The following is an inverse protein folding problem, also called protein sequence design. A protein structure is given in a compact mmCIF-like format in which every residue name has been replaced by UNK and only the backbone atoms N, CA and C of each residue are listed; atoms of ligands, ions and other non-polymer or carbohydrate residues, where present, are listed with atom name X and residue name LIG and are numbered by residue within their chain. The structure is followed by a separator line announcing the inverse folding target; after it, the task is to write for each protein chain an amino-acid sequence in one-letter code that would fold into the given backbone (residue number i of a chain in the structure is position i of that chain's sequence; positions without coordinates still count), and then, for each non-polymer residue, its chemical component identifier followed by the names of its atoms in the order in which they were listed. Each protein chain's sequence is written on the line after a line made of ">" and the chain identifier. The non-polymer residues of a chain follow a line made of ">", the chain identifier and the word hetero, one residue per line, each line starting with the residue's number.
data_IF_515854640484
#
_entry.id   IF_515854640484
#
_cell.length_a   1.000
_cell.length_b   1.000
_cell.length_c   1.000
_cell.angle_alpha   90.00
_cell.angle_beta   90.00
_cell.angle_gamma   90.00
#
_symmetry.space_group_name_H-M   'P 1'
#
loop_
_entity.id
_entity.type
_entity.pdbx_description
1 polymer ?
#
# COMPACT_ATOMS: atom_id res chain seq x y z
N UNK A 1 -1.57 -16.89 7.67
CA UNK A 1 -1.14 -15.90 6.53
C UNK A 1 -0.30 -15.79 5.97
N UNK A 2 0.98 -15.50 6.47
CA UNK A 2 2.25 -15.34 5.60
C UNK A 2 2.94 -16.92 4.76
N UNK A 3 2.27 -17.99 5.71
CA UNK A 3 2.69 -18.97 5.25
C UNK A 3 1.58 -19.77 4.20
N UNK A 4 0.81 -19.09 3.79
CA UNK A 4 -0.59 -19.91 2.96
C UNK A 4 -0.84 -18.54 1.38
N UNK A 5 0.73 -17.75 1.56
CA UNK A 5 0.26 -16.65 0.53
C UNK A 5 1.53 -16.83 0.02
N UNK A 6 1.38 -16.29 -1.08
CA UNK A 6 2.94 -15.77 -1.95
C UNK A 6 3.60 -14.48 -1.70
N UNK A 7 2.35 -13.72 -1.87
CA UNK A 7 3.08 -12.32 -1.24
C UNK A 7 2.03 -11.08 -0.72
N UNK A 8 2.29 -10.12 0.29
CA UNK A 8 1.64 -9.39 0.36
C UNK A 8 1.29 -7.77 0.01
N UNK A 9 0.11 -7.16 0.07
CA UNK A 9 -0.17 -5.62 -0.24
C UNK A 9 -0.32 -5.22 1.02
N UNK A 10 0.00 -4.06 1.38
CA UNK A 10 -0.01 -3.18 2.60
C UNK A 10 -0.58 -1.78 2.69
N UNK A 11 -1.65 -1.36 3.02
CA UNK A 11 -1.33 -0.06 2.95
C UNK A 11 -1.47 0.31 4.42
N UNK A 12 -0.30 1.13 4.44
CA UNK A 12 0.40 1.40 5.72
C UNK A 12 1.15 2.82 5.67
N UNK A 13 1.71 3.75 6.51
CA UNK A 13 2.49 4.63 6.68
C UNK A 13 3.36 4.17 7.52
N UNK A 14 4.42 3.58 7.19
CA UNK A 14 6.04 3.57 8.47
C UNK A 14 6.11 5.29 9.37
N UNK A 15 5.86 5.64 8.78
CA UNK A 15 6.17 7.16 9.31
C UNK A 15 4.84 7.91 10.25
N UNK A 16 3.56 7.21 10.11
CA UNK A 16 2.37 7.00 11.26
C UNK A 16 2.25 5.93 11.66
N UNK A 17 2.94 5.24 12.38
CA UNK A 17 2.88 3.94 13.08
C UNK A 17 1.57 3.88 13.56
N UNK A 18 0.53 2.94 13.19
CA UNK A 18 -0.60 2.34 13.78
C UNK A 18 -0.96 0.69 14.14
N UNK A 19 -2.43 0.02 14.23
CA UNK A 19 -2.35 -1.20 14.51
C UNK A 19 -1.78 -1.71 13.34
N UNK A 20 -1.75 -1.40 11.76
CA UNK A 20 -0.82 -2.19 10.78
C UNK A 20 0.56 -2.20 10.98
N UNK A 21 1.42 -1.78 11.76
CA UNK A 21 2.62 -2.15 12.44
C UNK A 21 2.74 -3.72 13.03
N UNK A 22 2.14 -4.27 13.51
CA UNK A 22 2.51 -6.06 13.97
C UNK A 22 2.50 -6.32 12.88
N UNK A 23 1.75 -6.79 11.41
CA UNK A 23 1.49 -7.26 10.22
C UNK A 23 2.69 -6.79 9.49
N UNK A 24 2.97 -5.27 9.15
CA UNK A 24 4.06 -4.96 9.04
C UNK A 24 5.44 -5.61 9.52
N UNK A 25 5.67 -5.76 10.83
CA UNK A 25 6.63 -6.20 11.41
C UNK A 25 6.96 -7.93 10.91
N UNK A 26 5.82 -8.84 11.27
CA UNK A 26 5.56 -9.91 10.90
C UNK A 26 6.24 -10.18 9.60
N UNK A 27 5.60 -9.21 8.57
CA UNK A 27 5.99 -10.29 7.14
C UNK A 27 7.78 -9.58 6.56
N UNK A 28 7.61 -8.61 7.18
CA UNK A 28 9.64 -8.43 7.54
C UNK A 28 10.28 -9.27 8.23
N UNK A 29 10.04 -9.89 9.35
CA UNK A 29 10.97 -11.04 9.94
C UNK A 29 10.33 -12.58 9.16
N UNK A 30 9.18 -12.31 8.35
CA UNK A 30 9.27 -13.66 7.39
C UNK A 30 10.45 -13.77 5.97
N UNK A 31 10.82 -11.87 5.53
CA UNK A 31 11.52 -11.99 4.70
C UNK A 31 13.08 -12.53 5.12
N UNK A 32 13.04 -12.01 6.05
CA UNK A 32 14.42 -12.90 6.81
C UNK A 32 14.71 -14.16 6.39
N UNK A 33 13.91 -15.19 6.07
CA UNK A 33 13.75 -16.40 5.55
C UNK A 33 13.27 -16.88 4.51
N UNK A 34 12.13 -16.03 3.69
CA UNK A 34 11.51 -16.50 2.65
C UNK A 34 11.39 -15.54 1.58
N UNK A 35 11.87 -15.51 0.58
CA UNK A 35 11.42 -14.86 -0.77
C UNK A 35 9.68 -14.24 -0.45
N UNK A 36 9.31 -13.42 -0.16
CA UNK A 36 8.06 -13.05 0.23
C UNK A 36 8.05 -11.65 -0.34
N UNK A 37 7.70 -11.02 -1.04
CA UNK A 37 7.29 -9.74 -1.95
C UNK A 37 6.35 -8.98 -1.10
N UNK A 38 6.69 -8.07 -0.50
CA UNK A 38 5.58 -6.96 0.21
C UNK A 38 5.38 -5.77 -0.80
N UNK A 39 4.10 -5.53 -1.22
CA UNK A 39 4.02 -3.93 -2.04
C UNK A 39 3.51 -3.15 -0.90
N UNK A 40 3.69 -2.19 -0.37
CA UNK A 40 3.40 -0.76 0.10
C UNK A 40 2.63 0.09 -0.32
N UNK A 41 1.40 0.20 -0.01
CA UNK A 41 0.47 1.49 -0.62
C UNK A 41 0.88 2.62 0.60
N UNK A 42 1.67 3.43 0.55
CA UNK A 42 1.83 4.52 1.80
C UNK A 42 1.01 5.92 1.31
N UNK A 43 1.08 7.02 2.52
CA UNK A 43 0.20 8.23 2.10
C UNK A 43 0.45 8.82 0.94
N UNK A 44 2.02 8.73 0.00
CA UNK A 44 2.05 9.63 -0.86
C UNK A 44 1.37 8.96 -2.07
N UNK A 45 0.74 7.46 -1.88
CA UNK A 45 0.47 6.53 -3.41
C UNK A 45 -0.76 7.39 -3.11
N UNK A 46 -1.62 7.17 -1.87
CA UNK A 46 -2.90 7.39 -1.88
C UNK A 46 -3.42 9.19 -2.44
N UNK A 47 -2.57 10.14 -1.85
CA UNK A 47 -2.61 11.11 -2.19
C UNK A 47 -2.38 11.61 -3.86
N UNK A 48 -1.38 10.81 -4.58
CA UNK A 48 -0.93 11.15 -5.89
C UNK A 48 -2.05 10.19 -6.56
N UNK A 49 -2.79 8.88 -6.41
CA UNK A 49 -4.04 8.76 -7.02
C UNK A 49 -5.60 9.46 -6.70
N UNK A 50 -5.37 10.02 -5.49
CA UNK A 50 -6.69 11.00 -5.33
C UNK A 50 -6.45 12.21 -6.41
N UNK A 51 -5.24 12.50 -6.44
CA UNK A 51 -4.96 13.76 -7.17
C UNK A 51 -5.20 13.24 -8.85
N UNK A 52 -4.70 12.19 -9.66
CA UNK A 52 -4.87 11.82 -10.69
C UNK A 52 -6.47 11.25 -10.72
N UNK A 53 -6.70 11.03 -10.12
CA UNK A 53 -8.46 10.72 -10.09
C UNK A 53 -9.70 11.98 -10.15
N UNK A 54 -9.38 12.77 -9.65
CA UNK A 54 -9.68 14.26 -9.45
C UNK A 54 -9.49 15.29 -11.19
N UNK A 55 -8.03 14.97 -10.83
CA UNK A 55 -7.75 15.35 -12.54
C UNK A 55 -8.63 15.07 -13.80
N UNK A 56 -8.75 13.66 -13.14
CA UNK A 56 -9.28 12.62 -14.78
C UNK A 56 -10.93 13.20 -14.48
N UNK A 57 -11.49 13.01 -13.41
CA UNK A 57 -12.88 13.69 -13.47
C UNK A 57 -13.32 14.85 -13.42
N UNK A 58 -12.17 16.21 -13.73
CA UNK A 58 -12.17 17.34 -13.67
C UNK A 58 -12.19 17.53 -15.68
N UNK A 59 -10.96 16.50 -16.59
CA UNK A 59 -11.01 16.23 -17.72
C UNK A 59 -12.43 15.79 -18.68
N UNK A 60 -12.87 14.49 -17.63
CA UNK A 60 -14.21 14.24 -18.55
C UNK A 60 -14.71 14.99 -18.75
N UNK A 61 -15.61 15.74 -17.34
CA UNK A 61 -16.45 16.84 -17.23
C UNK A 61 -16.40 17.96 -18.50
N UNK A 62 -15.13 18.65 -18.23
CA UNK A 62 -15.01 19.29 -19.57
C UNK A 62 -14.81 18.96 -21.27
N UNK A 63 -15.54 17.71 -21.33
CA UNK A 63 -15.69 17.42 -22.51
C UNK A 63 -17.15 17.57 -22.65
N UNK A 64 -17.86 17.18 -21.81
CA UNK A 64 -19.22 17.28 -22.14
C UNK A 64 -20.10 18.97 -22.74
#
# INVERSE_FOLDING_TARGET
>A
MLEHTDRAVLIYDPEHPGKPKYDYEAIQKYQEGHEYPVDIIDFYDLQESAEEYEENHRQENNFY
#
